data_IF_345970235639
#
_entry.id   IF_345970235639
#
_cell.length_a   1.000
_cell.length_b   1.000
_cell.length_c   1.000
_cell.angle_alpha   90.00
_cell.angle_beta   90.00
_cell.angle_gamma   90.00
#
_symmetry.space_group_name_H-M   'P 1'
#
loop_
_entity.id
_entity.type
_entity.pdbx_description
1 polymer ?
#
# COMPACT_ATOMS: atom_id res chain seq x y z
N UNK A 1 7.22 -11.25 9.39
CA UNK A 1 6.77 -11.68 8.07
C UNK A 1 7.27 -10.61 6.79
N UNK A 2 7.52 -11.10 5.41
CA UNK A 2 7.51 -10.72 4.66
C UNK A 2 6.36 -10.28 3.95
N UNK A 3 6.70 -9.31 2.87
CA UNK A 3 5.03 -8.29 2.00
C UNK A 3 5.26 -8.25 1.14
N UNK A 4 4.80 -8.36 -0.61
CA UNK A 4 4.46 -8.13 -1.65
C UNK A 4 3.29 -6.63 -1.97
N UNK A 5 4.04 -6.10 -2.30
CA UNK A 5 2.82 -4.72 -2.73
C UNK A 5 2.87 -4.21 -4.22
N UNK A 6 1.82 -4.64 -4.58
CA UNK A 6 1.28 -4.26 -5.94
C UNK A 6 0.53 -2.66 -6.16
N UNK A 7 1.36 -2.09 -6.97
CA UNK A 7 0.30 -0.69 -7.23
C UNK A 7 -0.20 -1.09 -8.71
N UNK A 8 -1.52 -0.57 -8.72
CA UNK A 8 -2.26 -1.29 -9.75
C UNK A 8 -3.57 -0.16 -10.75
N UNK A 9 -2.79 -0.09 -12.16
CA UNK A 9 -3.91 0.93 -13.06
C UNK A 9 -4.42 -0.03 -13.41
N UNK A 10 -5.43 0.04 -13.58
CA UNK A 10 -6.35 -0.47 -14.66
C UNK A 10 -5.58 -0.08 -16.28
N UNK A 11 -6.09 -0.94 -17.21
CA UNK A 11 -5.82 -0.90 -18.87
C UNK A 11 -6.36 0.37 -19.51
N UNK A 12 -5.86 1.21 -20.19
CA UNK A 12 -6.18 2.25 -20.72
C UNK A 12 -7.96 2.08 -21.31
N UNK A 13 -8.08 1.09 -21.84
CA UNK A 13 -9.30 0.98 -22.18
C UNK A 13 -10.88 0.47 -21.10
N UNK A 14 -10.39 0.29 -20.37
CA UNK A 14 -11.20 -0.33 -19.00
C UNK A 14 -11.56 0.96 -18.64
N UNK A 15 -12.85 0.98 -18.28
CA UNK A 15 -13.54 1.84 -16.71
C UNK A 15 -13.01 1.58 -15.67
N UNK A 16 -13.06 2.23 -14.66
CA UNK A 16 -12.51 1.92 -13.09
C UNK A 16 -13.37 1.04 -12.44
N UNK A 17 -15.06 0.94 -12.58
CA UNK A 17 -15.69 -0.01 -12.47
C UNK A 17 -15.83 -0.82 -13.00
N UNK A 18 -15.22 -1.47 -14.60
CA UNK A 18 -15.24 -2.70 -14.90
C UNK A 18 -13.73 -3.38 -14.24
N UNK A 19 -12.89 -2.37 -14.08
CA UNK A 19 -11.59 -3.32 -13.29
C UNK A 19 -11.82 -3.63 -11.45
N UNK A 20 -12.48 -2.47 -11.49
CA UNK A 20 -12.73 -3.43 -9.87
C UNK A 20 -13.70 -4.27 -9.44
N UNK A 21 -14.80 -4.22 -10.59
CA UNK A 21 -15.78 -5.71 -10.57
C UNK A 21 -15.06 -6.96 -10.86
N UNK A 22 -14.17 -6.94 -11.90
CA UNK A 22 -13.65 -7.76 -12.62
C UNK A 22 -12.08 -8.44 -11.06
N UNK A 23 -11.69 -7.68 -11.08
CA UNK A 23 -10.67 -7.55 -9.75
C UNK A 23 -11.00 -8.33 -8.66
N UNK A 24 -12.45 -7.87 -7.82
CA UNK A 24 -12.97 -8.32 -7.01
C UNK A 24 -13.93 -9.41 -7.31
N UNK A 25 -14.15 -9.57 -8.07
CA UNK A 25 -15.32 -11.08 -8.07
C UNK A 25 -14.87 -11.92 -9.02
N UNK A 26 -13.20 -11.84 -9.80
CA UNK A 26 -12.78 -12.90 -10.41
C UNK A 26 -11.32 -13.00 -10.07
N UNK A 27 -10.60 -12.04 -10.38
CA UNK A 27 -9.12 -12.36 -9.82
C UNK A 27 -9.19 -12.42 -8.48
N UNK A 28 -10.20 -11.58 -7.37
CA UNK A 28 -9.38 -12.23 -5.85
C UNK A 28 -9.77 -13.24 -5.69
N UNK A 29 -10.94 -13.97 -5.88
CA UNK A 29 -11.57 -15.65 -5.76
C UNK A 29 -10.80 -16.25 -6.52
N UNK A 30 -9.49 -15.89 -7.40
CA UNK A 30 -8.69 -16.52 -8.44
C UNK A 30 -7.25 -17.16 -7.53
N UNK A 31 -7.07 -15.58 -6.45
CA UNK A 31 -5.68 -15.65 -6.25
C UNK A 31 -6.39 -16.21 -4.71
N UNK A 32 -7.12 -16.33 -4.09
CA UNK A 32 -7.75 -17.15 -2.85
C UNK A 32 -7.33 -18.60 -3.05
N UNK A 33 -7.71 -18.98 -3.92
CA UNK A 33 -8.01 -20.58 -4.72
C UNK A 33 -6.30 -21.02 -4.57
N UNK A 34 -5.20 -20.27 -4.75
CA UNK A 34 -3.75 -20.30 -5.22
C UNK A 34 -2.83 -20.15 -4.05
N UNK A 35 -3.61 -20.21 -2.48
CA UNK A 35 -3.35 -19.38 -1.29
C UNK A 35 -2.21 -20.53 -0.91
N UNK A 36 -2.95 -21.71 -0.93
CA UNK A 36 -2.03 -23.16 -0.19
C UNK A 36 -0.92 -23.42 -1.02
N UNK A 37 -1.07 -23.69 -2.76
CA UNK A 37 -0.03 -23.70 -3.63
C UNK A 37 1.08 -22.75 -3.34
N UNK A 38 0.68 -21.09 -3.34
CA UNK A 38 1.70 -20.38 -2.91
C UNK A 38 2.22 -19.79 -1.72
N UNK A 39 1.53 -20.81 -0.71
CA UNK A 39 2.24 -20.52 0.64
C UNK A 39 1.96 -19.20 1.21
N UNK A 40 0.70 -18.54 0.55
CA UNK A 40 0.28 -17.16 1.21
C UNK A 40 -0.10 -17.10 2.69
N UNK A 41 0.27 -16.29 3.28
CA UNK A 41 -0.27 -16.05 4.60
C UNK A 41 -1.67 -14.88 4.91
N UNK A 42 -1.82 -14.30 4.33
CA UNK A 42 -2.98 -12.97 4.01
C UNK A 42 -2.83 -12.27 2.43
N UNK A 43 -3.77 -12.29 1.79
CA UNK A 43 -4.38 -11.80 0.88
C UNK A 43 -5.24 -10.52 0.59
N UNK A 44 -4.82 -9.48 0.70
CA UNK A 44 -6.04 -8.36 1.07
C UNK A 44 -5.65 -7.50 -0.68
N UNK A 45 -6.63 -6.94 -0.95
CA UNK A 45 -6.90 -5.98 -2.03
C UNK A 45 -7.74 -4.73 -1.31
N UNK A 46 -7.27 -3.93 -1.79
CA UNK A 46 -6.97 -2.56 -1.31
C UNK A 46 -7.75 -1.59 -2.43
N UNK A 47 -8.62 -0.71 -2.36
CA UNK A 47 -9.49 -0.70 -3.87
C UNK A 47 -9.98 1.46 -3.29
N UNK A 48 -8.82 1.90 -3.86
CA UNK A 48 -8.99 3.12 -3.82
C UNK A 48 -9.79 3.90 -3.97
N UNK A 49 -10.68 4.92 -3.28
CA UNK A 49 -11.92 5.90 -3.33
C UNK A 49 -11.98 6.71 -4.31
N UNK A 50 -13.10 7.03 -5.25
CA UNK A 50 -13.57 7.69 -6.00
C UNK A 50 -13.43 9.24 -5.63
N UNK A 51 -13.10 9.57 -4.49
CA UNK A 51 -13.30 10.99 -4.15
C UNK A 51 -11.79 11.11 -3.45
N UNK A 52 -10.86 10.46 -3.52
CA UNK A 52 -9.53 10.28 -3.11
C UNK A 52 -8.87 10.72 -4.51
N UNK A 53 -8.92 10.97 -6.20
CA UNK A 53 -8.41 10.59 -6.66
C UNK A 53 -8.36 12.73 -7.31
N UNK A 54 -8.94 13.45 -6.37
CA UNK A 54 -9.04 14.82 -5.61
C UNK A 54 -7.98 15.74 -5.33
N UNK A 55 -7.00 15.37 -4.24
CA UNK A 55 -6.18 16.15 -3.64
C UNK A 55 -5.02 16.53 -4.22
N UNK A 56 -5.48 17.06 -4.97
CA UNK A 56 -4.33 17.94 -5.83
C UNK A 56 -4.19 19.62 -5.43
N UNK A 57 -3.09 19.92 -4.37
CA UNK A 57 -3.07 20.80 -4.41
C UNK A 57 -2.92 21.60 -3.17
N UNK A 58 -2.44 20.54 -1.98
CA UNK A 58 -2.44 20.26 -0.49
C UNK A 58 -1.61 20.76 -0.05
N UNK A 59 -0.96 20.93 1.70
CA UNK A 59 0.14 21.04 2.07
C UNK A 59 1.50 20.56 1.54
N UNK A 60 0.98 18.97 0.68
CA UNK A 60 1.98 18.23 0.18
C UNK A 60 1.85 18.87 -1.37
N UNK A 61 1.62 19.96 -1.58
CA UNK A 61 1.86 20.27 -3.11
C UNK A 61 0.69 19.57 -4.00
N UNK A 62 1.33 19.23 -5.31
CA UNK A 62 1.17 18.44 -6.36
C UNK A 62 1.52 17.06 -6.35
N UNK A 63 1.09 15.94 -6.35
CA UNK A 63 1.72 14.62 -6.17
C UNK A 63 1.40 14.18 -7.29
N UNK A 64 1.76 12.68 -7.78
CA UNK A 64 1.44 11.83 -9.06
C UNK A 64 -0.41 11.20 -8.72
N UNK A 65 -0.53 10.83 -10.05
CA UNK A 65 -2.51 10.45 -9.47
C UNK A 65 -2.23 9.22 -9.05
N UNK A 66 -3.54 8.87 -8.34
CA UNK A 66 -4.06 7.49 -7.25
C UNK A 66 -3.72 6.44 -8.46
N UNK A 67 -3.66 5.29 -7.99
CA UNK A 67 -3.50 4.29 -8.43
C UNK A 67 -4.97 4.14 -8.21
N UNK A 68 -5.66 2.89 -9.43
CA UNK A 68 -6.96 1.98 -8.97
C UNK A 68 -6.88 1.35 -8.13
N UNK A 69 -5.76 0.67 -6.84
CA UNK A 69 -5.79 -0.05 -6.02
C UNK A 69 -4.63 -0.85 -5.69
N UNK A 70 -4.49 -1.48 -4.91
CA UNK A 70 -3.68 -2.29 -4.03
C UNK A 70 -3.48 -3.51 -3.92
N UNK A 71 -2.59 -4.63 -4.30
CA UNK A 71 -3.02 -5.96 -3.98
C UNK A 71 -1.86 -6.10 -3.08
N UNK A 72 -2.27 -6.51 -1.71
CA UNK A 72 -0.91 -7.19 -0.80
C UNK A 72 -0.97 -8.24 -0.52
N UNK A 73 0.35 -9.20 -0.42
CA UNK A 73 0.21 -10.51 -0.12
C UNK A 73 1.43 -10.40 1.07
N UNK A 74 1.11 -11.40 1.69
CA UNK A 74 1.98 -11.78 2.98
C UNK A 74 2.58 -13.24 2.86
N UNK A 75 4.44 -14.12 3.41
CA UNK A 75 4.05 -15.05 3.21
C UNK A 75 5.01 -14.63 4.99
N UNK A 76 5.02 -16.17 5.96
CA UNK A 76 6.02 -15.75 6.59
C UNK A 76 7.12 -15.95 6.62
N UNK A 77 7.96 -16.14 5.77
CA UNK A 77 9.55 -15.98 5.53
C UNK A 77 9.98 -15.89 3.87
N UNK A 78 11.02 -15.38 3.96
CA UNK A 78 11.79 -15.32 2.57
C UNK A 78 11.41 -16.51 1.71
N UNK A 79 11.64 -17.77 2.42
CA UNK A 79 12.61 -19.03 2.35
C UNK A 79 10.85 -19.89 1.92
N UNK A 80 9.85 -19.37 2.80
CA UNK A 80 8.36 -19.85 2.58
C UNK A 80 8.18 -19.73 1.08
N UNK A 81 8.16 -18.22 0.61
CA UNK A 81 7.85 -17.42 -0.21
C UNK A 81 8.24 -17.93 -1.59
N UNK A 82 9.81 -18.76 -1.61
CA UNK A 82 10.68 -18.81 -2.43
C UNK A 82 10.42 -19.86 -3.18
N UNK A 83 10.30 -21.16 -2.13
CA UNK A 83 10.18 -22.72 -2.20
C UNK A 83 8.67 -22.80 -2.68
N UNK A 84 7.72 -21.91 -2.84
CA UNK A 84 6.33 -22.28 -3.07
C UNK A 84 6.45 -21.76 -4.80
N UNK A 85 6.90 -20.70 -4.64
CA UNK A 85 6.95 -20.01 -6.20
C UNK A 85 7.71 -20.89 -7.15
N UNK A 86 8.91 -21.67 -6.68
CA UNK A 86 9.82 -22.47 -7.29
C UNK A 86 9.14 -24.00 -7.68
N UNK A 87 8.18 -24.67 -6.96
CA UNK A 87 7.41 -25.65 -7.14
C UNK A 87 6.60 -25.35 -8.62
N UNK A 88 6.19 -26.31 -8.77
CA UNK A 88 5.77 -27.25 -10.32
C UNK A 88 4.45 -26.45 -10.08
N UNK A 89 3.84 -26.31 -9.01
CA UNK A 89 2.15 -25.90 -9.04
C UNK A 89 2.38 -24.63 -8.64
N UNK A 90 3.45 -24.17 -8.17
CA UNK A 90 3.62 -22.55 -7.95
C UNK A 90 4.09 -21.47 -9.20
N UNK A 91 4.62 -22.24 -10.03
CA UNK A 91 5.40 -21.64 -11.22
C UNK A 91 3.59 -21.94 -12.08
N UNK A 92 2.90 -22.88 -12.03
CA UNK A 92 1.82 -23.06 -12.77
C UNK A 92 0.34 -22.07 -12.43
N UNK A 93 0.30 -21.68 -10.91
CA UNK A 93 -0.48 -20.96 -10.27
C UNK A 93 0.23 -19.16 -10.96
N UNK A 94 1.40 -18.99 -10.61
CA UNK A 94 1.96 -17.50 -11.24
C UNK A 94 1.79 -17.55 -12.68
N UNK A 95 1.92 -18.25 -13.06
CA UNK A 95 1.32 -18.39 -14.73
C UNK A 95 0.09 -17.50 -15.06
N UNK A 96 -0.62 -18.55 -14.49
CA UNK A 96 -2.26 -18.00 -14.51
C UNK A 96 -2.16 -16.86 -13.83
N UNK A 97 -1.96 -16.39 -12.99
CA UNK A 97 -2.17 -15.46 -12.33
C UNK A 97 -1.72 -14.34 -13.52
N UNK A 98 -0.82 -13.79 -13.81
CA UNK A 98 -0.07 -13.03 -14.73
C UNK A 98 -0.85 -13.31 -15.88
N UNK A 99 -1.27 -14.25 -16.66
CA UNK A 99 -2.20 -14.24 -17.83
C UNK A 99 -3.82 -13.47 -17.30
N UNK A 100 -3.89 -13.82 -16.08
CA UNK A 100 -5.43 -13.43 -15.37
C UNK A 100 -5.33 -11.74 -15.60
N UNK A 101 -4.06 -10.76 -14.72
CA UNK A 101 -3.77 -9.77 -14.45
C UNK A 101 -3.13 -9.08 -15.78
N UNK A 102 -3.10 -9.79 -16.80
CA UNK A 102 -2.78 -9.31 -17.77
C UNK A 102 -4.19 -8.60 -18.41
N UNK A 103 -5.59 -9.34 -18.72
CA UNK A 103 -6.89 -8.93 -19.04
C UNK A 103 -7.31 -7.24 -18.48
N UNK A 104 -7.03 -7.46 -16.86
CA UNK A 104 -7.41 -5.77 -16.67
C UNK A 104 -6.39 -4.97 -15.91
N UNK A 105 -5.02 -5.33 -15.68
CA UNK A 105 -4.06 -4.35 -15.02
C UNK A 105 -3.08 -3.85 -16.28
N UNK A 106 -2.75 -2.85 -16.44
CA UNK A 106 -1.71 -2.05 -17.20
C UNK A 106 -0.26 -2.28 -16.56
N UNK A 107 -0.01 -4.05 -16.51
CA UNK A 107 0.97 -4.05 -16.00
C UNK A 107 2.81 -3.27 -15.82
N UNK A 108 3.14 -3.08 -17.04
CA UNK A 108 4.44 -1.97 -16.94
C UNK A 108 4.22 -1.35 -16.14
N UNK A 109 2.83 -0.40 -15.87
CA UNK A 109 2.60 0.95 -15.15
C UNK A 109 2.31 0.67 -13.78
N UNK A 110 2.37 -1.05 -13.44
CA UNK A 110 1.95 -0.90 -12.31
C UNK A 110 3.06 -1.59 -11.51
N UNK A 111 3.84 -0.97 -10.43
CA UNK A 111 5.23 -1.13 -9.87
C UNK A 111 4.67 -2.02 -8.85
N UNK A 112 6.00 -2.67 -8.37
CA UNK A 112 5.81 -3.63 -7.04
C UNK A 112 6.74 -3.38 -5.98
N UNK A 113 6.67 -3.93 -5.19
CA UNK A 113 8.43 -4.07 -4.09
C UNK A 113 7.90 -5.40 -3.18
N UNK A 114 8.87 -5.48 -3.02
CA UNK A 114 8.86 -6.53 -1.43
C UNK A 114 9.48 -5.96 -0.16
N UNK A 115 8.70 -5.96 0.76
CA UNK A 115 8.74 -5.06 2.19
C UNK A 115 8.59 -5.56 3.17
N UNK A 116 9.17 -5.00 4.82
CA UNK A 116 8.90 -5.30 6.25
C UNK A 116 7.89 -4.20 6.70
N UNK A 117 7.11 -4.75 7.16
CA UNK A 117 6.53 -4.05 8.22
C UNK A 117 6.61 -3.35 9.64
N UNK A 118 6.57 -2.41 10.10
CA UNK A 118 6.83 -1.52 11.33
C UNK A 118 5.39 -1.16 11.77
N UNK A 119 4.82 -1.52 12.64
CA UNK A 119 4.04 -0.71 13.34
C UNK A 119 4.22 0.32 14.15
N UNK A 120 3.63 1.30 13.88
CA UNK A 120 3.79 2.81 15.18
C UNK A 120 3.02 2.94 15.64
N UNK A 121 1.52 2.54 15.31
CA UNK A 121 -0.04 2.32 16.07
C UNK A 121 -0.18 1.46 15.53
N UNK A 122 -0.76 0.57 16.75
CA UNK A 122 -1.27 -0.60 15.99
C UNK A 122 -2.15 -1.54 17.42
N UNK A 123 -3.67 -1.28 17.40
CA UNK A 123 -4.53 -1.83 18.41
C UNK A 123 -4.84 -3.03 18.42
N UNK A 124 -5.01 -3.59 19.94
CA UNK A 124 -4.96 -5.02 19.68
C UNK A 124 -6.56 -4.93 20.18
N UNK A 125 -7.16 -6.52 19.37
CA UNK A 125 -6.11 -7.41 18.47
C UNK A 125 -6.20 -5.99 16.94
N UNK A 126 -4.80 -6.92 16.43
CA UNK A 126 -4.23 -6.42 14.94
C UNK A 126 -5.09 -7.02 14.01
N UNK A 127 -6.15 -6.62 14.24
CA UNK A 127 -7.64 -7.04 13.15
C UNK A 127 -8.34 -5.55 12.40
N UNK A 128 -7.79 -4.87 12.56
CA UNK A 128 -8.32 -3.39 12.07
C UNK A 128 -8.59 -3.47 10.55
N UNK A 129 -9.64 -3.42 9.77
CA UNK A 129 -9.89 -3.31 8.57
C UNK A 129 -10.69 -2.14 7.97
N UNK A 130 -10.56 -1.31 7.34
CA UNK A 130 -11.06 -0.30 6.05
C UNK A 130 -11.98 -1.35 4.94
N UNK A 131 -13.11 -1.91 5.72
CA UNK A 131 -14.42 -2.71 4.72
C UNK A 131 -15.14 -1.34 4.50
N UNK A 132 -15.79 -1.77 3.52
CA UNK A 132 -16.69 -0.88 2.70
C UNK A 132 -17.71 -0.57 3.36
N UNK A 133 -18.23 -0.96 4.44
CA UNK A 133 -18.97 -0.64 5.42
C UNK A 133 -18.85 -0.26 6.62
N UNK A 134 -17.46 -0.16 7.10
CA UNK A 134 -16.98 0.46 8.00
C UNK A 134 -16.59 1.59 7.41
N UNK A 135 -16.74 2.86 9.43
CA UNK A 135 -16.59 3.84 8.95
C UNK A 135 -15.07 4.92 8.76
N UNK A 136 -14.39 3.34 8.73
CA UNK A 136 -12.69 3.46 8.53
C UNK A 136 -12.13 3.74 7.35
N UNK A 137 -11.06 4.11 6.96
CA UNK A 137 -10.71 4.52 5.71
C UNK A 137 -8.84 4.61 5.58
N UNK A 138 -8.44 3.43 5.17
CA UNK A 138 -7.28 3.65 5.11
C UNK A 138 -6.59 4.71 3.87
N UNK A 139 -5.73 5.23 4.29
CA UNK A 139 -4.97 6.27 3.78
C UNK A 139 -3.72 4.82 3.23
N UNK A 140 -3.52 4.84 1.71
CA UNK A 140 -2.28 4.48 1.60
C UNK A 140 -1.92 5.75 0.95
N UNK A 141 0.12 5.56 1.26
CA UNK A 141 0.61 6.86 0.97
C UNK A 141 2.32 6.05 0.50
N UNK A 142 2.49 5.65 -0.49
CA UNK A 142 3.84 5.36 -1.84
C UNK A 142 4.39 6.68 -1.29
N UNK A 143 5.67 6.73 -1.07
CA UNK A 143 6.48 7.57 -0.94
C UNK A 143 7.68 6.86 -1.45
N UNK A 144 8.56 8.12 -2.42
CA UNK A 144 9.90 8.49 -2.70
C UNK A 144 10.88 9.34 -2.17
N UNK A 145 11.49 8.85 -1.91
CA UNK A 145 13.04 9.70 -1.02
C UNK A 145 13.09 10.82 -1.62
N UNK A 146 13.69 11.89 -1.44
CA UNK A 146 14.26 12.83 -2.34
C UNK A 146 15.61 12.94 -2.14
N UNK A 147 15.76 12.85 -4.24
CA UNK A 147 17.28 12.48 -4.98
C UNK A 147 18.22 12.25 -3.81
N UNK A 148 18.67 13.08 -2.89
CA UNK A 148 19.82 13.45 -2.40
C UNK A 148 20.11 12.51 -1.00
N UNK A 149 18.87 11.63 -0.74
CA UNK A 149 19.22 10.62 0.20
C UNK A 149 18.85 9.30 -0.19
N UNK A 150 20.03 8.61 0.01
CA UNK A 150 19.93 7.24 -0.44
C UNK A 150 18.60 6.34 0.53
N UNK A 151 18.46 5.28 -0.17
CA UNK A 151 17.32 4.20 0.48
C UNK A 151 17.22 3.76 1.93
N UNK A 152 18.28 3.72 2.29
CA UNK A 152 19.27 3.38 3.56
C UNK A 152 18.74 4.91 4.54
N UNK A 153 19.00 6.01 3.87
CA UNK A 153 19.27 7.09 4.86
C UNK A 153 17.67 7.62 5.11
N UNK A 154 16.76 7.25 4.25
CA UNK A 154 15.64 7.74 3.85
C UNK A 154 14.62 7.12 4.97
N UNK A 155 14.76 5.75 4.80
CA UNK A 155 14.60 4.83 5.99
C UNK A 155 14.57 4.92 7.06
N UNK A 156 15.85 5.22 7.22
CA UNK A 156 16.38 5.30 8.91
C UNK A 156 15.78 6.57 9.22
N UNK A 157 16.07 7.84 8.59
CA UNK A 157 15.30 8.89 9.01
C UNK A 157 13.37 8.64 9.34
N UNK A 158 12.87 8.53 8.76
CA UNK A 158 11.57 7.88 8.66
C UNK A 158 11.26 6.93 9.90
N UNK A 159 11.86 5.82 10.22
CA UNK A 159 12.01 5.24 11.21
C UNK A 159 12.25 5.65 13.03
N UNK A 160 13.40 6.42 12.42
CA UNK A 160 13.98 7.00 14.25
C UNK A 160 13.31 8.67 14.31
N UNK A 161 12.57 9.14 13.33
CA UNK A 161 12.12 10.77 13.28
C UNK A 161 10.75 10.53 13.11
N UNK A 162 10.23 10.12 12.14
CA UNK A 162 9.23 10.53 11.40
C UNK A 162 8.30 9.80 12.09
N UNK A 163 8.43 8.46 12.52
CA UNK A 163 7.60 7.68 13.20
C UNK A 163 7.35 7.79 14.63
N UNK A 164 8.55 8.45 15.75
CA UNK A 164 7.96 8.75 16.80
C UNK A 164 6.84 9.76 16.65
N UNK A 165 7.23 10.68 15.51
CA UNK A 165 6.80 12.28 15.47
C UNK A 165 5.22 11.73 15.77
N UNK A 166 4.90 10.83 14.34
CA UNK A 166 3.32 10.55 14.10
C UNK A 166 2.66 9.79 15.65
N UNK A 167 3.72 9.20 15.97
CA UNK A 167 3.31 8.37 17.56
C UNK A 167 3.26 9.03 18.44
N UNK A 168 3.78 10.31 18.95
CA UNK A 168 4.26 10.84 19.81
C UNK A 168 3.56 12.25 20.03
N UNK A 169 3.19 13.02 18.53
CA UNK A 169 2.83 14.29 18.40
C UNK A 169 1.35 14.94 18.75
N UNK A 170 1.15 16.00 19.04
CA UNK A 170 -0.37 16.43 18.92
C UNK A 170 -1.15 16.57 17.85
N UNK A 171 -2.57 15.49 18.59
CA UNK A 171 -3.01 14.72 17.45
C UNK A 171 -3.15 13.37 16.73
N UNK A 172 -2.15 13.09 17.29
CA UNK A 172 -2.44 11.07 16.68
C UNK A 172 -3.45 10.47 17.86
N UNK A 173 -3.23 11.41 19.06
CA UNK A 173 -4.21 10.66 19.82
C UNK A 173 -5.71 11.03 19.20
N UNK A 174 -6.60 10.09 19.01
CA UNK A 174 -7.77 9.91 18.73
C UNK A 174 -8.15 9.32 17.45
N UNK A 175 -7.21 10.11 16.34
CA UNK A 175 -8.10 10.22 14.81
C UNK A 175 -7.24 8.83 14.39
N UNK A 176 -6.11 8.94 14.48
CA UNK A 176 -5.31 7.82 14.02
C UNK A 176 -5.33 6.27 14.53
N UNK A 177 -5.94 5.32 13.98
CA UNK A 177 -6.57 4.35 14.97
C UNK A 177 -5.63 3.21 14.51
N UNK A 178 -4.91 3.31 13.62
CA UNK A 178 -3.58 2.05 13.19
C UNK A 178 -2.39 3.12 12.04
N UNK A 179 -1.25 3.09 12.31
CA UNK A 179 -0.15 3.44 11.28
C UNK A 179 0.86 2.65 11.28
N UNK A 180 1.24 1.98 9.93
CA UNK A 180 2.21 1.39 9.50
C UNK A 180 3.14 2.16 9.19
N UNK A 181 4.32 2.12 9.10
CA UNK A 181 5.40 1.76 8.21
C UNK A 181 5.81 1.21 7.51
N UNK A 182 5.80 0.45 5.78
CA UNK A 182 6.54 -0.36 5.55
C UNK A 182 7.28 -0.15 4.39
N UNK A 183 8.43 -0.23 5.00
CA UNK A 183 9.70 0.05 4.21
C UNK A 183 10.10 -1.45 2.83
N UNK A 184 10.65 -0.81 2.00
CA UNK A 184 10.93 -1.30 1.03
C UNK A 184 12.55 -2.00 1.14
N UNK A 185 12.49 -3.60 0.69
CA UNK A 185 13.57 -4.21 1.26
C UNK A 185 13.87 -4.56 -0.63
N UNK A 186 15.22 -4.84 -0.65
CA UNK A 186 15.79 -5.48 -2.15
C UNK A 186 15.79 -6.56 -2.37
N UNK A 187 15.33 -7.28 -2.96
CA UNK A 187 15.34 -8.56 -3.45
C UNK A 187 15.43 -9.19 -4.68
N UNK A 188 16.30 -9.95 -4.91
CA UNK A 188 16.40 -10.74 -6.36
C UNK A 188 15.06 -11.00 -7.05
N UNK A 189 14.02 -11.58 -6.34
CA UNK A 189 12.80 -12.04 -7.11
C UNK A 189 12.11 -10.81 -7.02
N UNK A 190 12.42 -9.55 -6.94
CA UNK A 190 11.32 -8.47 -7.23
C UNK A 190 11.92 -8.23 -8.58
N UNK A 191 13.25 -8.18 -9.10
CA UNK A 191 13.66 -7.87 -10.83
C UNK A 191 12.85 -9.09 -11.54
N UNK A 192 12.80 -10.33 -10.77
CA UNK A 192 12.56 -11.25 -11.75
C UNK A 192 10.35 -11.36 -11.69
N UNK A 193 9.92 -10.76 -11.02
CA UNK A 193 8.65 -10.49 -11.27
C UNK A 193 8.50 -8.69 -11.96
N UNK A 194 9.38 -8.05 -12.04
CA UNK A 194 9.42 -6.89 -12.99
C UNK A 194 9.20 -7.26 -14.31
N UNK A 195 10.21 -8.21 -14.54
CA UNK A 195 11.06 -9.02 -15.81
C UNK A 195 9.51 -9.64 -16.55
N UNK A 196 8.61 -10.37 -15.97
CA UNK A 196 7.80 -10.96 -16.11
C UNK A 196 6.32 -9.96 -16.11
N UNK A 197 6.44 -8.91 -15.74
CA UNK A 197 5.34 -8.29 -15.76
C UNK A 197 5.42 -7.12 -17.04
N UNK A 198 7.11 -6.91 -17.21
CA UNK A 198 7.30 -5.73 -18.15
C UNK A 198 7.41 -4.57 -17.54
N UNK A 199 7.43 -4.71 -15.81
CA UNK A 199 7.33 -3.55 -15.24
C UNK A 199 8.07 -2.06 -15.56
N UNK A 200 7.62 -1.13 -16.28
CA UNK A 200 8.83 -0.37 -16.46
C UNK A 200 9.27 0.74 -15.27
N UNK A 201 7.94 1.07 -14.45
CA UNK A 201 7.44 2.28 -13.30
C UNK A 201 8.32 1.49 -12.14
N UNK A 202 9.57 2.30 -12.02
CA UNK A 202 10.70 2.49 -10.67
C UNK A 202 9.26 2.25 -9.23
N UNK A 203 10.46 1.16 -8.56
CA UNK A 203 9.42 0.57 -7.42
C UNK A 203 9.66 2.50 -6.47
N UNK A 204 8.23 1.95 -4.76
CA UNK A 204 8.46 3.19 -4.06
C UNK A 204 9.27 2.67 -3.18
N UNK A 205 9.77 3.73 -2.16
CA UNK A 205 11.00 3.57 -0.91
C UNK A 205 10.04 2.55 0.23
N UNK A 206 9.24 2.69 -0.36
CA UNK A 206 8.28 2.18 0.69
C UNK A 206 6.93 3.12 0.56
N UNK A 207 5.98 2.43 1.78
CA UNK A 207 4.99 3.00 2.12
C UNK A 207 4.07 3.51 3.74
N UNK A 208 3.32 4.44 3.50
CA UNK A 208 2.41 4.70 4.85
C UNK A 208 1.20 4.27 4.29
N UNK A 209 0.81 2.96 6.00
CA UNK A 209 -0.75 2.59 5.90
C UNK A 209 -1.09 3.28 7.02
N UNK A 210 -1.88 4.34 7.06
CA UNK A 210 -3.19 5.29 8.25
C UNK A 210 -4.32 4.45 8.17
N UNK A 211 -4.77 4.41 8.95
CA UNK A 211 -6.12 3.64 9.67
C UNK A 211 -6.87 5.15 10.36
N UNK A 212 -7.78 6.02 9.90
CA UNK A 212 -8.66 6.65 10.66
C UNK A 212 -10.10 6.50 10.11
N UNK A 213 -10.69 7.01 11.19
CA UNK A 213 -12.52 7.39 11.20
C UNK A 213 -12.58 8.92 9.96
N UNK A 214 -13.46 8.14 9.25
CA UNK A 214 -13.85 9.37 8.49
C UNK A 214 -14.91 10.24 8.89
N UNK A 215 -15.79 10.29 10.02
CA UNK A 215 -16.14 10.94 10.82
C UNK A 215 -15.58 12.11 11.01
N UNK A 216 -14.18 12.14 11.73
CA UNK A 216 -13.18 13.11 12.23
C UNK A 216 -12.89 13.87 11.26
N UNK A 217 -12.96 14.00 9.47
CA UNK A 217 -12.73 14.73 8.70
C UNK A 217 -13.62 15.81 7.95
N UNK A 218 -14.89 15.82 9.13
CA UNK A 218 -16.07 16.96 9.04
C UNK A 218 -15.05 18.75 9.18
N UNK A 219 -14.75 19.65 8.82
CA UNK A 219 -14.66 20.55 9.13
C UNK A 219 -14.92 21.47 10.45
N UNK A 220 -16.23 20.38 10.62
CA UNK A 220 -17.35 20.86 11.77
C UNK A 220 -16.16 20.52 13.08
N UNK A 221 -14.94 20.03 13.16
CA UNK A 221 -14.95 18.88 14.16
C UNK A 221 -13.07 19.37 14.20
N UNK A 222 -12.58 21.03 13.64
CA UNK A 222 -11.06 21.15 13.73
C UNK A 222 -10.58 21.17 14.88
N UNK A 223 -9.79 20.91 15.53
CA UNK A 223 -9.06 20.87 16.82
C UNK A 223 -7.86 21.23 16.36
N UNK A 224 -7.17 22.35 17.07
CA UNK A 224 -5.97 22.78 17.08
C UNK A 224 -5.10 22.48 17.07
N UNK A 225 -4.90 21.29 17.86
CA UNK A 225 -3.69 20.57 18.05
C UNK A 225 -3.54 19.40 17.09
N UNK A 226 -5.00 18.88 16.57
CA UNK A 226 -4.70 18.08 15.40
C UNK A 226 -4.27 18.83 14.03
N UNK A 227 -4.45 19.83 13.79
CA UNK A 227 -4.24 20.39 13.30
C UNK A 227 -2.64 21.29 12.60
N UNK A 228 -2.45 21.41 14.08
CA UNK A 228 -1.10 21.99 13.86
C UNK A 228 0.08 20.76 13.70
N UNK A 229 -0.64 19.28 14.53
CA UNK A 229 0.09 17.99 14.28
C UNK A 229 0.44 17.59 12.64
N UNK A 230 -0.71 17.68 11.83
CA UNK A 230 -0.65 17.52 10.35
C UNK A 230 0.11 19.02 9.77
N UNK A 231 0.37 19.73 10.15
CA UNK A 231 1.56 20.63 9.30
C UNK A 231 2.60 20.35 9.88
N UNK A 232 3.25 19.33 11.33
CA UNK A 232 4.53 19.18 11.99
C UNK A 232 4.94 17.78 10.76
N UNK A 233 3.75 17.09 10.61
CA UNK A 233 4.04 15.64 9.97
C UNK A 233 4.44 16.17 8.35
N UNK A 234 3.36 17.40 8.19
CA UNK A 234 3.81 17.60 7.05
C UNK A 234 5.95 18.41 6.70
N UNK A 235 5.73 19.35 7.12
CA UNK A 235 6.73 19.85 7.45
C UNK A 235 8.57 19.15 7.57
N UNK A 236 7.76 17.77 8.67
CA UNK A 236 8.77 16.62 8.65
C UNK A 236 9.36 16.04 7.74
N UNK A 237 7.85 15.23 7.04
CA UNK A 237 7.94 14.58 5.40
C UNK A 237 8.38 15.31 3.97
N UNK A 238 8.85 16.61 4.39
CA UNK A 238 9.10 17.16 3.05
C UNK A 238 10.40 17.61 3.72
N UNK A 239 11.37 16.53 4.53
CA UNK A 239 12.63 16.60 4.98
C UNK A 239 13.21 15.41 4.05
N UNK A 240 12.64 14.09 3.72
CA UNK A 240 13.01 13.03 3.22
C UNK A 240 12.42 12.59 2.10
N UNK A 241 10.42 13.23 1.89
CA UNK A 241 10.22 12.82 0.65
C UNK A 241 9.75 13.47 -0.37
N UNK A 242 10.57 13.36 -1.22
CA UNK A 242 9.76 13.93 -2.69
C UNK A 242 8.31 14.00 -3.24
N UNK A 243 7.55 15.16 -2.53
CA UNK A 243 6.22 14.59 -2.93
C UNK A 243 5.80 14.72 -4.33
N UNK A 244 6.74 15.60 -4.98
CA UNK A 244 5.95 15.76 -6.87
C UNK A 244 6.21 14.11 -6.97
N UNK A 245 6.75 12.93 -6.79
CA UNK A 245 7.06 11.89 -7.12
C UNK A 245 6.68 10.70 -6.25
N UNK A 246 5.70 10.90 -5.46
CA UNK A 246 4.84 9.97 -4.37
C UNK A 246 3.41 10.23 -4.91
N UNK A 247 2.45 9.47 -4.05
CA UNK A 247 1.27 9.33 -4.22
C UNK A 247 0.49 9.31 -2.74
N UNK A 248 -0.86 9.99 -2.85
CA UNK A 248 -1.71 9.37 -1.49
C UNK A 248 -3.16 9.42 -2.01
N UNK A 249 -3.19 8.47 -1.02
CA UNK A 249 -5.08 8.12 -1.70
C UNK A 249 -5.95 7.59 -0.62
N UNK A 250 -7.10 7.89 -0.27
CA UNK A 250 -7.89 7.18 0.39
C UNK A 250 -8.63 5.46 0.06
N UNK A 251 -8.95 4.46 0.72
CA UNK A 251 -9.20 3.45 0.16
C UNK A 251 -9.97 2.99 0.97
N UNK A 252 -10.48 1.75 0.68
CA UNK A 252 -11.02 0.48 0.99
C UNK A 252 -10.92 -0.92 1.02
N UNK A 253 -10.70 -1.59 2.17
CA UNK A 253 -10.10 -3.08 1.73
C UNK A 253 -10.75 -4.01 1.73
N UNK A 254 -10.55 -5.25 1.02
CA UNK A 254 -11.46 -6.90 1.16
C UNK A 254 -10.07 -7.47 1.00
N UNK A 255 -10.47 -7.85 2.39
CA UNK A 255 -9.70 -9.69 3.10
C UNK A 255 -10.58 -10.91 2.45
N UNK A 256 -9.38 -11.33 1.26
CA UNK A 256 -9.92 -12.53 0.79
C UNK A 256 -9.22 -14.04 1.53
N UNK A 257 -7.68 -13.74 2.09
CA UNK A 257 -7.08 -14.69 2.90
C UNK A 257 -6.55 -13.85 4.11
N UNK A 258 -6.46 -14.62 5.19
CA UNK A 258 -5.70 -14.13 6.15
C UNK A 258 -5.85 -15.54 7.46
N UNK A 259 -4.86 -16.14 6.91
CA UNK A 259 -4.45 -17.43 8.43
C UNK A 259 -3.23 -17.13 9.29
N UNK A 260 -3.16 -15.84 9.66
CA UNK A 260 -2.35 -14.88 10.76
C UNK A 260 -3.04 -15.21 12.74
#
# INVERSE_FOLDING_TARGET
MIRLTYMLRRKPEMTRAEFQKYWRENHGPLVAGHAHSLNMLRYVQVHTLLDAVRVTGGPRGMMEEPYDGVAEVWWRTRDDMASARNSANGQAASKELVEDEAKFIDLPNSPMWFAYEYPQINPSPENLVATEMSSLVKTHYPLRHLKHLSLEEAQLYWRTNHGPLIRGGPGATGRIKRYIQVHRYEDEFEAVLREARGTVVEPYTGHAELWGDRTYRSPEIAIPESIRGGEMAVEDEAKFIDFSRSVSFAAKERVFVDYR
#
